data_IF_264343730488
#
_entry.id   IF_264343730488
#
_cell.length_a   1.000
_cell.length_b   1.000
_cell.length_c   1.000
_cell.angle_alpha   90.00
_cell.angle_beta   90.00
_cell.angle_gamma   90.00
#
_symmetry.space_group_name_H-M   'P 1'
#
loop_
_entity.id
_entity.type
_entity.pdbx_description
1 polymer ?
#
# COMPACT_ATOMS: atom_id res chain seq x y z
N UNK A 1 -3.04 12.89 6.32
CA UNK A 1 -2.69 12.50 5.27
C UNK A 1 -3.10 11.70 4.28
N UNK A 2 -3.60 10.57 4.90
CA UNK A 2 -4.31 9.25 4.12
C UNK A 2 -5.49 9.89 3.19
N UNK A 3 -6.44 10.57 2.90
CA UNK A 3 -7.15 11.27 2.52
C UNK A 3 -6.64 11.15 0.63
N UNK A 4 -5.50 11.98 0.83
CA UNK A 4 -4.95 12.32 -0.22
C UNK A 4 -4.21 11.36 -1.34
N UNK A 5 -3.84 10.21 -0.24
CA UNK A 5 -3.12 9.28 -1.24
C UNK A 5 -4.38 8.20 -1.58
N UNK A 6 -5.66 8.00 -0.91
CA UNK A 6 -6.36 7.47 -1.45
C UNK A 6 -7.48 7.82 -2.82
N UNK A 7 -7.19 9.94 -2.53
CA UNK A 7 -7.93 10.31 -3.85
C UNK A 7 -7.19 9.78 -5.26
N UNK A 8 -6.18 10.22 -5.37
CA UNK A 8 -4.64 9.80 -5.98
C UNK A 8 -5.08 8.43 -6.63
N UNK A 9 -5.05 7.60 -5.60
CA UNK A 9 -5.28 6.17 -6.27
C UNK A 9 -6.68 5.82 -6.91
N UNK A 10 -7.57 6.61 -6.96
CA UNK A 10 -9.01 6.31 -7.53
C UNK A 10 -8.58 6.57 -8.78
N UNK A 11 -7.35 7.03 -9.84
CA UNK A 11 -7.20 8.17 -11.01
C UNK A 11 -6.46 6.41 -11.34
N UNK A 12 -5.86 5.95 -10.73
CA UNK A 12 -5.21 4.23 -10.98
C UNK A 12 -5.72 3.54 -11.64
N UNK A 13 -5.53 2.78 -12.85
CA UNK A 13 -6.03 1.48 -13.55
C UNK A 13 -5.98 0.86 -12.39
N UNK A 14 -6.61 -0.69 -12.49
CA UNK A 14 -6.46 -1.82 -11.62
C UNK A 14 -5.39 -2.22 -11.81
N UNK A 15 -4.49 -2.60 -13.04
CA UNK A 15 -3.29 -3.36 -12.69
C UNK A 15 -2.16 -2.23 -12.51
N UNK A 16 -2.08 -0.72 -12.07
CA UNK A 16 -1.45 0.10 -11.87
C UNK A 16 -1.09 -0.08 -9.65
N UNK A 17 -2.77 -0.34 -9.76
CA UNK A 17 -3.17 -0.40 -8.25
C UNK A 17 -2.64 -1.54 -7.93
N UNK A 18 -3.00 -3.10 -9.09
CA UNK A 18 -1.77 -4.26 -8.38
C UNK A 18 -0.67 -4.19 -8.83
N UNK A 19 0.38 -3.03 -9.44
CA UNK A 19 1.56 -3.13 -9.52
C UNK A 19 2.04 -2.85 -8.23
N UNK A 20 1.26 -1.09 -7.93
CA UNK A 20 1.95 -0.80 -6.66
C UNK A 20 1.65 -1.66 -5.25
N UNK A 21 0.61 -2.38 -4.94
CA UNK A 21 0.46 -2.96 -3.44
C UNK A 21 1.40 -4.47 -4.32
N UNK A 22 1.89 -4.61 -4.68
CA UNK A 22 2.99 -6.04 -5.42
C UNK A 22 4.43 -5.18 -4.43
N UNK A 23 4.58 -3.74 -4.54
CA UNK A 23 5.72 -2.88 -4.21
C UNK A 23 5.48 -2.80 -2.69
N UNK A 24 4.58 -2.28 -2.11
CA UNK A 24 4.12 -1.87 -0.54
C UNK A 24 4.46 -3.00 0.17
N UNK A 25 3.78 -4.26 -0.72
CA UNK A 25 4.52 -5.47 -0.02
C UNK A 25 5.84 -6.03 0.21
N UNK A 26 6.69 -5.78 -0.90
CA UNK A 26 8.22 -5.95 -1.12
C UNK A 26 8.48 -5.38 0.18
N UNK A 27 8.14 -3.48 0.00
CA UNK A 27 8.45 -2.96 1.29
C UNK A 27 8.74 -3.06 2.34
N UNK A 28 7.11 -3.79 2.59
CA UNK A 28 6.74 -4.23 4.07
C UNK A 28 7.67 -5.65 4.32
N UNK A 29 8.20 -6.44 3.38
CA UNK A 29 8.72 -7.51 4.01
C UNK A 29 10.46 -7.20 4.02
N UNK A 30 10.58 -6.21 3.24
CA UNK A 30 11.93 -5.89 3.68
C UNK A 30 12.06 -5.13 4.94
N UNK A 31 11.26 -4.08 5.02
CA UNK A 31 11.30 -2.96 6.60
C UNK A 31 11.26 -4.27 7.99
N UNK A 32 10.38 -5.36 7.99
CA UNK A 32 10.26 -6.41 8.80
C UNK A 32 11.52 -7.26 8.85
N UNK A 33 12.16 -7.20 7.63
CA UNK A 33 13.66 -7.93 8.05
C UNK A 33 14.81 -7.20 7.94
N UNK A 34 14.59 -5.66 8.47
CA UNK A 34 15.98 -5.30 8.68
C UNK A 34 15.97 -5.44 10.33
N UNK A 35 17.55 -5.22 10.52
CA UNK A 35 17.94 -5.20 11.75
C UNK A 35 17.09 -4.14 13.08
N UNK A 36 16.37 -3.03 12.84
CA UNK A 36 15.42 -2.42 13.40
C UNK A 36 14.54 -2.24 12.47
N UNK A 37 13.50 -2.94 12.14
CA UNK A 37 12.14 -2.49 11.70
C UNK A 37 11.35 -1.36 12.67
N UNK A 38 11.27 -0.13 11.80
CA UNK A 38 10.45 1.15 12.54
C UNK A 38 9.26 0.51 12.24
N UNK A 39 7.79 0.11 13.58
CA UNK A 39 6.99 0.08 13.15
C UNK A 39 6.30 0.79 12.67
N UNK A 40 6.22 2.26 12.89
CA UNK A 40 5.36 3.25 12.54
C UNK A 40 5.57 2.95 10.53
N UNK A 41 6.86 3.02 9.79
CA UNK A 41 7.08 2.03 8.80
C UNK A 41 6.03 1.22 8.14
N UNK A 42 6.33 -0.12 9.26
CA UNK A 42 5.53 -1.02 8.44
C UNK A 42 3.69 -1.09 8.65
N UNK A 43 3.44 -0.36 9.97
CA UNK A 43 2.04 0.19 10.15
C UNK A 43 1.80 1.25 8.29
N UNK A 44 2.79 2.04 8.32
CA UNK A 44 1.92 2.80 6.68
C UNK A 44 1.97 2.17 5.40
N UNK A 45 3.32 1.32 5.60
CA UNK A 45 3.00 0.55 4.35
C UNK A 45 1.86 -0.75 3.97
N UNK A 46 1.17 -1.04 5.49
CA UNK A 46 0.12 -1.87 5.26
C UNK A 46 -0.94 -1.31 5.27
N UNK A 47 -1.21 -0.22 5.78
CA UNK A 47 -2.27 0.66 5.34
C UNK A 47 -2.61 1.29 4.72
N UNK A 48 -1.58 1.60 3.14
CA UNK A 48 -1.92 1.96 2.32
C UNK A 48 -1.74 0.67 1.30
N UNK A 49 -1.32 -0.45 1.50
CA UNK A 49 -1.74 -1.83 0.49
C UNK A 49 -2.73 -2.14 0.95
N UNK A 50 -3.38 -1.86 1.81
CA UNK A 50 -5.04 -2.06 2.48
C UNK A 50 -6.17 -1.19 1.71
N UNK A 51 -5.38 -0.22 1.86
CA UNK A 51 -6.07 1.22 0.61
C UNK A 51 -6.47 0.65 -0.68
N UNK A 52 -5.02 0.03 -1.06
CA UNK A 52 -5.62 0.03 -2.47
C UNK A 52 -6.24 -1.74 -2.78
N UNK A 53 -6.15 -1.83 -1.88
CA UNK A 53 -7.29 -3.72 -1.96
C UNK A 53 -8.90 -2.85 -1.45
N UNK A 54 -9.08 -2.37 -1.14
CA UNK A 54 -10.49 -1.60 -0.58
C UNK A 54 -10.81 -0.79 -1.94
N UNK A 55 -9.92 -0.66 -2.74
CA UNK A 55 -10.24 0.74 -4.05
C UNK A 55 -10.39 -0.37 -5.00
N UNK A 56 -9.83 -1.54 -5.01
CA UNK A 56 -9.71 -2.77 -6.18
C UNK A 56 -10.95 -3.35 -6.03
N UNK A 57 -11.34 -4.07 -4.48
CA UNK A 57 -12.54 -4.84 -4.07
C UNK A 57 -14.42 -3.53 -4.75
N UNK A 58 -14.01 -2.62 -4.50
CA UNK A 58 -14.97 -1.59 -5.04
C UNK A 58 -14.90 -1.54 -6.20
N UNK A 59 -14.26 -1.95 -7.16
CA UNK A 59 -13.97 -1.43 -8.53
C UNK A 59 -14.61 -3.53 -9.40
N UNK A 60 -14.65 -4.35 -8.55
CA UNK A 60 -14.87 -5.55 -9.13
C UNK A 60 -15.85 -6.06 -9.11
#
# INVERSE_FOLDING_TARGET
>A
MHDADRDAQQWLTVDELAARRRELVRQYDRELRSAEPVPERVAALWAEADAIAAVQRGRC
#
